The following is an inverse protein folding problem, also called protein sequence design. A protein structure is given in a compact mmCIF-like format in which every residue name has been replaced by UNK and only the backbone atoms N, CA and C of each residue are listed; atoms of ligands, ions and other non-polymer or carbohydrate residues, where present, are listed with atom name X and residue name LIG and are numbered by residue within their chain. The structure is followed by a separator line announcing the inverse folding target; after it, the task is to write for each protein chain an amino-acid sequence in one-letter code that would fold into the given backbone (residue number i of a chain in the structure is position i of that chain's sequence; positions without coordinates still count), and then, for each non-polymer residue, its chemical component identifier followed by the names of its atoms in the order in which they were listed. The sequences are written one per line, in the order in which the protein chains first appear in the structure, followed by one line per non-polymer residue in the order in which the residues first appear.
data_IF_554928239197
#
_entry.id   IF_554928239197
#
_cell.length_a   1.000
_cell.length_b   1.000
_cell.length_c   1.000
_cell.angle_alpha   90.00
_cell.angle_beta   90.00
_cell.angle_gamma   90.00
#
_symmetry.space_group_name_H-M   'P 1'
#
loop_
_entity.id
_entity.type
_entity.pdbx_description
1 polymer ?
#
# COMPACT_ATOMS: atom_id res chain seq x y z
N UNK A 1 -21.70 -1.95 17.04
CA UNK A 1 -20.95 -1.55 15.84
C UNK A 1 -19.62 -1.33 15.86
N UNK A 2 -18.84 -1.87 15.06
CA UNK A 2 -17.36 -2.32 15.13
C UNK A 2 -16.94 -0.49 14.47
N UNK A 3 -15.80 -0.18 15.22
CA UNK A 3 -14.71 1.07 14.45
C UNK A 3 -14.28 0.13 13.81
N UNK A 4 -13.82 0.63 12.42
CA UNK A 4 -12.38 0.96 11.42
C UNK A 4 -11.86 1.56 11.71
N UNK A 5 -10.32 1.47 12.07
CA UNK A 5 -9.40 2.87 11.37
C UNK A 5 -8.41 2.19 10.70
N UNK A 6 -7.82 3.12 9.82
CA UNK A 6 -6.49 2.31 9.05
C UNK A 6 -5.15 2.41 9.91
N UNK A 7 -4.79 1.18 9.70
CA UNK A 7 -3.24 1.44 10.47
C UNK A 7 -2.40 2.65 9.80
N UNK A 8 -2.30 3.03 9.10
CA UNK A 8 -1.57 4.37 8.03
C UNK A 8 -2.34 5.00 7.46
N UNK A 9 -2.03 6.40 7.86
CA UNK A 9 -3.02 7.46 7.39
C UNK A 9 -3.26 7.44 5.94
N UNK A 10 -2.39 7.33 5.05
CA UNK A 10 -2.64 6.80 3.56
C UNK A 10 -3.43 6.00 3.17
N UNK A 11 -4.00 4.99 4.10
CA UNK A 11 -5.08 4.24 3.73
C UNK A 11 -6.49 4.55 3.90
N UNK A 12 -7.25 4.53 2.59
CA UNK A 12 -8.68 5.21 3.12
C UNK A 12 -9.74 3.88 3.29
N UNK A 13 -10.44 4.12 3.88
CA UNK A 13 -11.48 2.41 3.71
C UNK A 13 -12.63 3.35 3.21
N UNK A 14 -13.45 2.34 3.10
CA UNK A 14 -14.92 2.52 3.16
C UNK A 14 -15.48 1.11 1.94
N UNK A 15 -16.37 1.84 0.81
CA UNK A 15 -16.68 1.18 0.10
C UNK A 15 -15.50 0.26 -1.16
N UNK A 16 -15.13 1.09 -1.80
CA UNK A 16 -13.47 0.62 -2.55
C UNK A 16 -12.12 1.11 -1.64
N UNK A 17 -11.78 0.17 -0.55
CA UNK A 17 -10.49 0.29 -0.36
C UNK A 17 -9.29 1.14 -0.53
N UNK A 18 -8.21 2.14 -1.02
CA UNK A 18 -7.82 2.60 -1.90
C UNK A 18 -6.63 3.47 -1.10
N UNK A 19 -5.35 3.34 -1.51
CA UNK A 19 -4.81 4.04 -0.92
C UNK A 19 -4.27 6.16 -1.91
N UNK A 20 -3.65 7.13 -0.73
CA UNK A 20 -3.82 8.09 -1.42
C UNK A 20 -2.40 8.79 -0.65
N UNK A 21 -1.96 9.32 -1.90
CA UNK A 21 -1.19 9.99 -1.13
C UNK A 21 -0.74 11.95 -1.34
N UNK A 22 0.02 12.62 -0.89
CA UNK A 22 -0.10 14.03 -0.86
C UNK A 22 1.22 14.06 -2.18
N UNK A 23 0.13 14.64 -3.11
CA UNK A 23 0.91 15.06 -4.57
C UNK A 23 1.67 16.94 -4.62
N UNK A 24 2.21 16.80 -4.98
CA UNK A 24 2.91 18.50 -5.29
C UNK A 24 2.27 19.10 -6.29
N UNK A 25 1.34 20.40 -5.68
CA UNK A 25 1.06 21.07 -6.83
C UNK A 25 1.78 21.89 -7.83
N UNK A 26 3.18 22.20 -7.24
CA UNK A 26 4.23 22.52 -8.84
C UNK A 26 4.32 21.51 -9.92
N UNK A 27 4.35 20.24 -9.42
CA UNK A 27 5.36 19.34 -10.17
C UNK A 27 5.40 17.89 -9.93
N UNK A 28 3.63 17.49 -9.36
CA UNK A 28 3.48 16.40 -9.41
C UNK A 28 3.89 15.20 -8.69
N UNK A 29 4.95 15.07 -8.09
CA UNK A 29 5.64 14.23 -6.80
C UNK A 29 4.71 14.44 -6.49
N UNK A 30 4.52 12.55 -5.86
CA UNK A 30 4.10 12.10 -4.92
C UNK A 30 4.65 11.32 -3.34
N UNK A 31 3.78 11.83 -2.53
CA UNK A 31 4.75 11.52 -0.98
C UNK A 31 3.34 10.85 -0.09
N UNK A 32 4.06 9.57 0.51
CA UNK A 32 3.20 9.21 1.39
C UNK A 32 2.69 9.75 2.55
N UNK A 33 3.98 10.11 3.15
CA UNK A 33 3.95 10.96 4.00
C UNK A 33 3.81 12.59 3.95
N UNK A 34 3.79 13.20 4.71
CA UNK A 34 2.96 14.62 5.21
C UNK A 34 4.82 15.72 5.22
N UNK A 35 4.89 16.77 4.25
CA UNK A 35 6.01 16.90 3.77
C UNK A 35 5.66 18.67 3.71
N UNK A 36 6.58 19.36 4.38
CA UNK A 36 6.92 21.07 4.39
C UNK A 36 7.06 21.34 3.03
N UNK A 37 7.72 20.63 2.39
CA UNK A 37 8.45 21.14 0.74
C UNK A 37 8.50 19.86 0.19
N UNK A 38 8.64 19.99 -1.16
CA UNK A 38 8.77 18.84 -1.95
C UNK A 38 9.81 18.73 -2.10
N UNK A 39 10.02 17.19 -2.28
CA UNK A 39 11.90 17.32 -2.33
C UNK A 39 12.38 17.15 -3.65
N UNK A 40 11.49 17.26 -4.77
CA UNK A 40 12.21 17.67 -5.74
C UNK A 40 12.20 18.47 -6.31
N UNK A 41 10.76 19.83 -6.17
CA UNK A 41 11.00 21.28 -6.67
C UNK A 41 10.93 22.14 -5.49
N UNK A 42 10.52 21.85 -4.36
CA UNK A 42 10.86 23.09 -2.82
C UNK A 42 9.79 23.06 -2.66
N UNK A 43 8.66 22.95 -3.40
CA UNK A 43 7.33 23.17 -3.78
C UNK A 43 6.74 23.53 -2.13
N UNK A 44 5.46 24.07 -1.62
CA UNK A 44 5.07 23.81 -0.48
C UNK A 44 3.33 23.60 -0.39
N UNK A 45 2.86 23.36 -1.31
CA UNK A 45 1.66 23.35 -1.50
C UNK A 45 1.56 22.32 -2.22
N UNK A 46 0.29 20.83 -1.15
CA UNK A 46 0.26 19.68 -1.59
C UNK A 46 -1.27 19.65 -1.69
N UNK A 47 -1.86 18.63 -2.55
CA UNK A 47 -3.32 18.20 -2.49
C UNK A 47 -3.08 16.05 -2.17
N UNK A 48 -4.30 15.70 -2.12
CA UNK A 48 -5.10 14.49 -1.87
C UNK A 48 -4.78 13.99 -3.19
N UNK A 49 -4.17 12.83 -3.42
CA UNK A 49 -4.67 12.41 -5.05
C UNK A 49 -4.95 11.10 -4.46
N UNK A 50 -6.09 10.34 -4.63
CA UNK A 50 -6.24 9.05 -4.98
C UNK A 50 -5.20 8.04 -5.80
N UNK A 51 -4.68 7.14 -5.42
CA UNK A 51 -4.21 5.90 -6.05
C UNK A 51 -4.74 4.80 -6.95
N UNK A 52 -4.20 4.23 -7.57
CA UNK A 52 -5.14 3.01 -8.09
C UNK A 52 -5.11 2.12 -7.59
N UNK A 53 -6.20 1.00 -7.41
CA UNK A 53 -5.80 -0.37 -6.60
C UNK A 53 -4.93 -1.45 -7.07
N UNK A 54 -4.71 -1.03 -8.37
CA UNK A 54 -3.76 -2.15 -9.35
C UNK A 54 -2.57 -1.75 -9.42
N UNK A 55 -1.78 -2.85 -9.84
CA UNK A 55 -0.14 -2.30 -10.33
C UNK A 55 0.28 -3.50 -10.51
N UNK A 56 1.59 -3.26 -10.75
CA UNK A 56 2.72 -4.32 -10.65
C UNK A 56 4.17 -4.02 -9.93
N UNK A 57 4.32 -5.67 -9.40
CA UNK A 57 5.34 -5.79 -8.64
C UNK A 57 6.79 -5.41 -9.39
N UNK A 58 7.69 -4.28 -8.70
CA UNK A 58 9.04 -3.59 -9.79
C UNK A 58 9.97 -4.49 -8.58
N UNK A 59 10.05 -5.03 -6.86
CA UNK A 59 11.01 -6.07 -7.11
C UNK A 59 10.26 -6.91 -5.95
N UNK A 60 10.62 -8.25 -5.76
CA UNK A 60 10.12 -8.64 -4.20
C UNK A 60 11.45 -9.50 -3.41
N UNK A 61 11.04 -9.39 -2.38
CA UNK A 61 11.80 -10.61 -1.57
C UNK A 61 11.49 -11.11 -0.27
N UNK A 62 11.63 -12.64 -0.59
CA UNK A 62 10.75 -13.69 0.45
C UNK A 62 11.68 -14.05 1.85
N UNK A 63 11.42 -13.65 2.67
CA UNK A 63 11.98 -13.08 3.84
C UNK A 63 11.27 -15.23 4.59
N UNK A 64 12.48 -15.88 4.82
CA UNK A 64 11.91 -17.11 5.02
C UNK A 64 12.35 -17.70 6.40
N UNK A 65 13.67 -16.79 6.96
CA UNK A 65 13.79 -17.59 7.97
C UNK A 65 13.03 -16.95 10.18
N UNK A 66 11.75 -16.59 9.37
CA UNK A 66 11.05 -16.00 10.40
C UNK A 66 10.00 -17.18 10.69
N UNK A 67 9.07 -17.13 12.25
CA UNK A 67 8.49 -18.08 11.95
C UNK A 67 7.35 -17.68 11.42
N UNK A 68 7.20 -16.93 10.57
CA UNK A 68 5.64 -16.44 9.94
C UNK A 68 6.24 -15.82 8.06
N UNK A 69 6.91 -16.76 7.30
CA UNK A 69 7.68 -16.43 6.26
C UNK A 69 6.26 -15.47 5.51
N UNK A 70 7.17 -14.16 4.96
CA UNK A 70 6.56 -12.94 4.43
C UNK A 70 7.61 -12.51 3.30
N UNK A 71 6.65 -12.34 2.44
CA UNK A 71 6.87 -11.54 0.92
C UNK A 71 6.44 -9.83 1.24
N UNK A 72 8.09 -9.16 1.02
CA UNK A 72 7.87 -7.93 0.75
C UNK A 72 8.15 -7.82 -0.68
N UNK A 73 7.40 -6.74 -0.86
CA UNK A 73 7.54 -6.04 -2.43
C UNK A 73 7.18 -4.70 -2.47
N UNK A 74 7.61 -4.36 -3.89
CA UNK A 74 7.56 -2.29 -4.22
C UNK A 74 6.57 -2.59 -5.45
N UNK A 75 5.33 -2.26 -5.29
CA UNK A 75 4.77 -1.93 -6.38
C UNK A 75 4.46 -0.63 -7.13
N UNK A 76 4.66 -0.32 -8.27
CA UNK A 76 4.55 0.64 -9.14
C UNK A 76 2.72 0.68 -9.35
N UNK A 77 2.41 1.26 -8.88
CA UNK A 77 0.59 1.42 -8.83
C UNK A 77 0.62 1.97 -10.17
N UNK A 78 -0.86 1.17 -11.10
CA UNK A 78 -1.07 2.04 -12.22
C UNK A 78 -1.54 3.58 -12.43
N UNK A 79 -0.92 4.41 -12.77
CA UNK A 79 -1.36 5.96 -12.97
C UNK A 79 -0.58 6.62 -11.78
N UNK A 80 0.27 6.01 -11.37
CA UNK A 80 1.31 6.49 -10.79
C UNK A 80 1.88 6.23 -9.02
N UNK A 81 3.05 6.62 -8.88
CA UNK A 81 3.46 6.62 -7.53
C UNK A 81 3.67 4.83 -7.02
N UNK A 82 4.66 4.75 -6.29
CA UNK A 82 5.01 3.26 -6.24
C UNK A 82 5.26 3.50 -4.25
N UNK A 83 4.36 1.95 -3.50
CA UNK A 83 4.76 1.52 -2.16
C UNK A 83 5.22 0.45 -2.40
N UNK A 84 5.31 0.34 -1.04
CA UNK A 84 6.72 -1.21 -0.49
C UNK A 84 5.66 -1.63 0.61
N UNK A 85 5.40 -3.12 0.58
CA UNK A 85 4.41 -3.63 1.77
C UNK A 85 4.36 -5.23 1.14
N UNK A 86 3.31 -5.72 1.88
CA UNK A 86 3.84 -6.71 1.43
C UNK A 86 3.25 -7.67 0.38
N UNK A 87 3.04 -8.87 0.04
CA UNK A 87 2.51 -10.09 -0.70
C UNK A 87 1.72 -11.13 0.42
N UNK A 88 0.33 -10.50 -0.06
CA UNK A 88 -0.48 -11.47 1.01
C UNK A 88 -1.04 -12.67 0.60
N UNK A 89 -0.76 -13.29 -0.82
CA UNK A 89 -1.05 -14.73 -0.84
C UNK A 89 -0.20 -15.26 -1.98
N UNK A 90 1.37 -14.77 -1.77
CA UNK A 90 2.36 -16.11 -2.05
C UNK A 90 3.48 -15.94 -1.08
N UNK A 91 4.50 -16.74 -0.90
CA UNK A 91 6.19 -16.60 -0.60
C UNK A 91 6.77 -17.80 -1.78
N UNK A 92 5.93 -17.83 -2.83
CA UNK A 92 6.90 -18.75 -3.86
C UNK A 92 7.05 -17.89 -4.91
N UNK A 93 8.89 -17.87 -4.83
CA UNK A 93 9.61 -17.11 -5.61
C UNK A 93 8.83 -17.29 -7.26
N UNK A 94 9.09 -18.44 -7.30
CA UNK A 94 8.61 -18.90 -8.90
C UNK A 94 7.09 -18.25 -8.90
N UNK A 95 6.07 -18.36 -8.36
CA UNK A 95 4.80 -18.02 -8.26
C UNK A 95 4.53 -16.44 -8.59
N UNK A 96 5.39 -15.72 -7.32
CA UNK A 96 5.54 -14.50 -7.71
C UNK A 96 6.35 -14.06 -9.47
N UNK A 97 6.85 -14.40 -9.33
CA UNK A 97 7.49 -14.51 -11.12
C UNK A 97 6.79 -14.23 -12.08
N UNK A 98 6.22 -15.46 -12.02
CA UNK A 98 5.15 -15.81 -12.80
C UNK A 98 3.93 -14.85 -13.12
N UNK A 99 3.54 -14.35 -12.41
CA UNK A 99 2.36 -13.10 -12.04
C UNK A 99 3.12 -11.76 -11.28
N UNK A 100 3.54 -11.15 -11.93
CA UNK A 100 3.46 -9.44 -11.09
C UNK A 100 2.36 -8.56 -11.22
N UNK A 101 1.09 -8.82 -11.32
CA UNK A 101 -0.12 -8.04 -11.61
C UNK A 101 -0.67 -8.35 -10.25
N UNK A 102 -0.76 -7.21 -9.53
CA UNK A 102 -1.42 -6.96 -8.11
C UNK A 102 -2.58 -6.52 -7.98
N UNK A 103 -3.07 -6.66 -7.00
CA UNK A 103 -4.37 -5.85 -6.79
C UNK A 103 -4.46 -5.43 -4.98
N UNK A 104 -4.93 -4.37 -4.19
CA UNK A 104 -4.98 -3.92 -3.09
C UNK A 104 -5.80 -4.62 -2.52
N UNK A 105 -5.58 -5.11 -1.32
CA UNK A 105 -6.43 -6.34 0.10
C UNK A 105 -6.06 -5.18 0.98
N UNK A 106 -6.93 -4.94 1.60
CA UNK A 106 -7.03 -5.48 3.30
C UNK A 106 -7.23 -6.58 4.30
N UNK A 107 -6.94 -6.27 5.03
CA UNK A 107 -6.86 -7.03 6.58
C UNK A 107 -7.41 -6.33 7.74
N UNK A 108 -7.74 -7.94 8.77
CA UNK A 108 -7.73 -6.76 10.45
C UNK A 108 -6.10 -7.04 10.94
N UNK A 109 -5.85 -6.37 11.67
CA UNK A 109 -4.76 -6.13 12.24
C UNK A 109 -4.44 -6.77 13.70
N UNK A 110 -6.05 -6.52 14.20
CA UNK A 110 -6.24 -6.77 15.99
C UNK A 110 -7.54 -5.50 16.44
N UNK A 111 -7.45 -5.97 17.58
CA UNK A 111 -8.57 -4.93 17.58
C UNK A 111 -8.65 -4.59 19.32
N UNK A 112 -9.09 -3.42 19.53
CA UNK A 112 -8.37 -2.96 20.94
C UNK A 112 -9.77 -3.21 21.62
N UNK A 113 -9.35 -2.93 23.18
CA UNK A 113 -10.57 -2.93 24.16
C UNK A 113 -11.58 -2.36 24.14
N UNK A 114 -11.50 -1.08 23.22
CA UNK A 114 -13.01 -0.65 22.67
C UNK A 114 -13.70 -1.37 21.41
N UNK A 115 -12.99 -2.50 21.60
CA UNK A 115 -13.53 -3.12 20.05
C UNK A 115 -13.28 -2.21 18.74
N UNK A 116 -12.61 -1.68 18.27
CA UNK A 116 -12.07 -0.95 17.26
C UNK A 116 -10.68 -1.53 16.46
N UNK A 117 -11.13 -2.02 15.68
CA UNK A 117 -10.27 -2.70 14.56
C UNK A 117 -9.30 -1.71 13.65
N UNK A 118 -7.76 -2.20 14.00
CA UNK A 118 -7.15 -1.60 12.99
C UNK A 118 -6.68 -2.64 11.75
N UNK A 119 -6.84 -2.19 10.69
CA UNK A 119 -7.03 -2.48 9.28
C UNK A 119 -5.57 -1.77 8.51
N UNK A 120 -5.09 -2.90 8.44
CA UNK A 120 -3.69 -2.94 7.65
C UNK A 120 -3.95 -3.09 5.93
N UNK A 121 -3.15 -3.03 5.05
CA UNK A 121 -3.44 -3.19 3.62
C UNK A 121 -2.20 -4.08 3.50
N UNK A 122 -2.01 -4.94 1.95
CA UNK A 122 -0.98 -5.30 1.32
C UNK A 122 -1.54 -5.38 0.06
N UNK A 123 -0.60 -6.32 -1.05
CA UNK A 123 -1.06 -6.78 -2.07
C UNK A 123 -1.20 -7.83 -2.36
N UNK A 124 -2.15 -8.64 -3.16
CA UNK A 124 -2.28 -10.19 -3.57
C UNK A 124 -1.91 -10.06 -5.07
N UNK A 125 -1.57 -11.49 -6.01
CA UNK A 125 -1.82 -11.75 -6.92
C UNK A 125 -3.18 -11.53 -7.77
N UNK A 126 -3.53 -10.90 -8.88
CA UNK A 126 -4.66 -10.90 -9.62
C UNK A 126 -5.05 -11.90 -9.95
N UNK A 127 -6.05 -12.14 -9.83
CA UNK A 127 -6.57 -13.60 -11.16
C UNK A 127 -5.92 -14.71 -9.92
N UNK A 128 -5.77 -15.04 -8.91
CA UNK A 128 -5.36 -15.62 -7.75
C UNK A 128 -6.49 -16.23 -6.74
#
# INVERSE_FOLDING_TARGET
MTSQIPLVEYLVLGEKPHLRAHSCAACGALFFDRRNACARCSGQEFAWKDLATTGKIRAYTVIGRTKKPFTSIVVDLDGGGSVKTNLLNSTDPAEIAANLDVELDTFLIGTDDDGTEAIGFGFKQKGA
#
